data_IF_920455662333
#
_entry.id   IF_920455662333
#
_cell.length_a   1.000
_cell.length_b   1.000
_cell.length_c   1.000
_cell.angle_alpha   90.00
_cell.angle_beta   90.00
_cell.angle_gamma   90.00
#
_symmetry.space_group_name_H-M   'P 1'
#
loop_
_entity.id
_entity.type
_entity.pdbx_description
1 polymer ?
#
# COMPACT_ATOMS: atom_id res chain seq x y z
N UNK A 1 -20.19 -9.63 -44.74
CA UNK A 1 -19.27 -10.00 -44.20
C UNK A 1 -18.62 -9.31 -43.15
N UNK A 2 -18.73 -8.42 -42.39
CA UNK A 2 -18.80 -7.07 -41.77
C UNK A 2 -19.25 -7.50 -39.99
N UNK A 3 -20.18 -8.05 -40.20
CA UNK A 3 -20.92 -8.52 -38.90
C UNK A 3 -20.07 -9.54 -37.85
N UNK A 4 -19.28 -11.15 -38.29
CA UNK A 4 -18.99 -11.59 -37.51
C UNK A 4 -17.31 -11.09 -37.01
N UNK A 5 -16.39 -9.84 -38.07
CA UNK A 5 -15.01 -9.43 -37.13
C UNK A 5 -15.94 -8.54 -36.00
N UNK A 6 -16.74 -8.09 -35.96
CA UNK A 6 -17.00 -6.68 -34.75
C UNK A 6 -17.70 -7.98 -33.55
N UNK A 7 -18.39 -9.28 -33.80
CA UNK A 7 -18.76 -9.81 -32.48
C UNK A 7 -17.00 -10.59 -31.74
N UNK A 8 -16.21 -11.24 -33.12
CA UNK A 8 -14.76 -11.71 -32.27
C UNK A 8 -14.26 -10.76 -31.56
N UNK A 9 -13.88 -9.39 -32.32
CA UNK A 9 -13.68 -8.55 -31.20
C UNK A 9 -13.86 -7.96 -30.04
N UNK A 10 -15.59 -8.02 -29.81
CA UNK A 10 -16.13 -7.97 -28.85
C UNK A 10 -16.00 -8.90 -27.58
N UNK A 11 -15.78 -9.98 -27.80
CA UNK A 11 -15.66 -11.37 -27.05
C UNK A 11 -13.88 -11.21 -26.92
N UNK A 12 -13.09 -11.42 -27.96
CA UNK A 12 -11.77 -11.38 -27.48
C UNK A 12 -11.17 -10.23 -26.96
N UNK A 13 -11.41 -8.94 -26.96
CA UNK A 13 -11.01 -7.76 -26.73
C UNK A 13 -11.16 -7.96 -24.61
N UNK A 14 -12.42 -8.12 -24.65
CA UNK A 14 -12.86 -8.12 -23.10
C UNK A 14 -11.85 -9.21 -22.09
N UNK A 15 -12.17 -10.52 -22.83
CA UNK A 15 -11.04 -11.86 -22.36
C UNK A 15 -9.82 -11.22 -22.64
N UNK A 16 -9.14 -10.69 -23.65
CA UNK A 16 -7.91 -10.46 -23.57
C UNK A 16 -7.31 -9.19 -22.73
N UNK A 17 -8.11 -8.37 -22.16
CA UNK A 17 -7.98 -7.09 -20.92
C UNK A 17 -8.33 -8.05 -20.04
N UNK A 18 -9.18 -8.97 -19.42
CA UNK A 18 -9.15 -9.69 -18.10
C UNK A 18 -8.18 -10.42 -17.98
N UNK A 19 -7.61 -10.83 -19.07
CA UNK A 19 -6.47 -11.98 -18.83
C UNK A 19 -4.72 -11.15 -18.67
N UNK A 20 -4.47 -9.85 -18.95
CA UNK A 20 -3.99 -9.17 -18.71
C UNK A 20 -3.80 -8.37 -17.65
N UNK A 21 -4.80 -7.89 -17.02
CA UNK A 21 -4.91 -7.52 -15.89
C UNK A 21 -5.23 -8.67 -14.40
N UNK A 22 -5.18 -9.65 -14.88
CA UNK A 22 -4.83 -11.02 -14.00
C UNK A 22 -2.83 -11.42 -13.90
N UNK A 23 -2.69 -11.10 -15.00
CA UNK A 23 -1.35 -11.22 -15.10
C UNK A 23 -0.38 -10.09 -14.50
N UNK A 24 -1.12 -8.99 -14.64
CA UNK A 24 -0.49 -7.95 -14.62
C UNK A 24 -0.40 -7.80 -12.72
N UNK A 25 -1.73 -8.02 -12.02
CA UNK A 25 -1.67 -8.59 -10.74
C UNK A 25 -0.59 -9.22 -10.46
N UNK A 26 -0.63 -10.87 -10.77
CA UNK A 26 0.57 -12.02 -10.16
C UNK A 26 2.06 -11.59 -10.59
N UNK A 27 2.30 -10.89 -11.61
CA UNK A 27 3.90 -9.66 -11.70
C UNK A 27 3.85 -9.28 -10.39
N UNK A 28 3.51 -8.08 -10.32
CA UNK A 28 3.45 -7.13 -9.21
C UNK A 28 4.04 -7.93 -7.87
N UNK A 29 3.22 -9.15 -7.43
CA UNK A 29 3.36 -10.00 -6.11
C UNK A 29 4.54 -10.81 -6.58
N UNK A 30 4.36 -11.20 -7.43
CA UNK A 30 5.77 -12.04 -7.76
C UNK A 30 6.91 -11.18 -7.64
N UNK A 31 6.51 -9.70 -8.48
CA UNK A 31 8.13 -8.47 -8.31
C UNK A 31 8.42 -7.73 -6.81
N UNK A 32 7.40 -8.10 -6.06
CA UNK A 32 7.30 -7.51 -4.16
C UNK A 32 8.04 -8.85 -3.64
N UNK A 33 7.87 -9.93 -3.69
CA UNK A 33 8.55 -11.15 -2.88
C UNK A 33 9.56 -11.73 -3.71
N UNK A 34 10.28 -11.60 -4.90
CA UNK A 34 11.27 -10.83 -5.55
C UNK A 34 12.40 -9.76 -4.66
N UNK A 35 12.04 -8.42 -4.87
CA UNK A 35 12.49 -7.63 -4.11
C UNK A 35 12.55 -7.54 -2.82
N UNK A 36 11.44 -8.06 -1.83
CA UNK A 36 11.93 -8.45 -0.95
C UNK A 36 12.81 -9.37 -0.27
N UNK A 37 13.28 -10.45 -1.20
CA UNK A 37 14.62 -11.46 -0.93
C UNK A 37 15.96 -10.55 -1.83
N UNK A 38 15.75 -9.99 -2.68
CA UNK A 38 16.98 -9.19 -2.75
C UNK A 38 17.72 -8.00 -2.28
N UNK A 39 16.27 -8.13 -1.18
CA UNK A 39 16.76 -7.08 -0.04
C UNK A 39 17.09 -7.23 1.64
N UNK A 40 16.65 -8.86 1.62
CA UNK A 40 16.67 -9.25 2.84
C UNK A 40 15.49 -8.73 4.22
N UNK A 41 14.45 -8.37 3.13
CA UNK A 41 12.71 -7.85 3.57
C UNK A 41 12.39 -9.54 3.81
N UNK A 42 11.54 -9.72 5.24
CA UNK A 42 10.35 -10.12 5.64
C UNK A 42 9.36 -10.17 4.37
N UNK A 43 8.55 -10.83 3.85
CA UNK A 43 7.40 -11.40 2.82
C UNK A 43 6.55 -11.98 3.20
N UNK A 44 5.55 -11.69 3.38
CA UNK A 44 4.30 -12.19 3.88
C UNK A 44 3.66 -12.59 3.50
N UNK A 45 2.57 -13.71 2.41
CA UNK A 45 1.56 -13.93 2.15
C UNK A 45 0.55 -14.56 2.67
N UNK A 46 -0.83 -14.49 2.80
CA UNK A 46 -2.24 -14.56 3.26
C UNK A 46 -2.64 -15.57 2.06
N UNK A 47 -2.99 -17.35 2.45
CA UNK A 47 -3.27 -17.61 2.31
C UNK A 47 -4.12 -18.39 3.54
N UNK A 48 -5.02 -17.90 4.30
CA UNK A 48 -5.44 -17.38 5.81
C UNK A 48 -4.63 -17.15 6.80
N UNK A 49 -4.42 -15.87 7.35
CA UNK A 49 -4.00 -15.48 8.69
C UNK A 49 -5.81 -15.39 9.40
N UNK A 50 -6.30 -16.48 9.91
CA UNK A 50 -7.29 -16.81 9.97
C UNK A 50 -7.12 -18.65 11.29
N UNK A 51 -7.93 -18.08 12.94
CA UNK A 51 -7.63 -19.32 13.22
C UNK A 51 -8.49 -20.36 12.64
N UNK A 52 -7.43 -21.06 12.09
CA UNK A 52 -8.30 -22.31 11.60
C UNK A 52 -8.06 -23.14 10.24
N UNK A 53 -6.16 -22.22 9.86
CA UNK A 53 -5.62 -22.75 8.38
C UNK A 53 -4.59 -23.91 8.45
N UNK A 54 -5.45 -24.57 8.66
CA UNK A 54 -5.01 -26.44 8.18
C UNK A 54 -4.86 -25.86 6.93
N UNK A 55 -3.71 -26.32 6.12
CA UNK A 55 -3.67 -26.94 4.97
C UNK A 55 -3.14 -26.03 3.74
N UNK A 56 -2.88 -25.53 3.22
CA UNK A 56 -2.89 -24.91 1.71
C UNK A 56 -1.54 -24.76 1.19
N UNK A 57 -0.68 -25.25 0.48
CA UNK A 57 0.62 -24.95 0.17
C UNK A 57 0.11 -23.58 -0.83
N UNK A 58 0.50 -22.24 -0.26
CA UNK A 58 1.33 -21.22 -0.87
C UNK A 58 1.34 -20.04 0.15
N UNK A 59 2.73 -20.17 0.24
CA UNK A 59 3.43 -18.93 0.71
C UNK A 59 3.68 -18.76 2.64
N UNK A 60 4.03 -19.57 2.99
CA UNK A 60 4.64 -19.45 4.64
C UNK A 60 5.34 -17.89 4.76
N UNK A 61 5.10 -17.17 5.91
CA UNK A 61 5.97 -16.32 6.51
C UNK A 61 7.22 -17.00 6.34
N UNK A 62 8.22 -16.44 6.41
CA UNK A 62 9.42 -16.84 6.59
C UNK A 62 9.93 -17.13 8.20
N UNK A 63 9.19 -16.23 8.80
CA UNK A 63 8.83 -16.21 10.66
C UNK A 63 7.71 -15.15 10.94
N UNK A 64 7.04 -15.84 11.50
CA UNK A 64 5.92 -15.19 12.52
C UNK A 64 4.74 -14.59 11.58
N UNK A 65 4.09 -13.58 12.98
CA UNK A 65 2.60 -12.65 12.55
C UNK A 65 3.67 -11.21 12.13
N UNK A 66 2.73 -11.43 10.62
CA UNK A 66 3.21 -9.85 9.88
C UNK A 66 2.22 -8.46 10.82
N UNK A 67 3.29 -7.71 11.54
CA UNK A 67 2.25 -6.28 12.49
C UNK A 67 1.29 -6.06 11.41
N UNK A 68 0.47 -4.84 11.95
CA UNK A 68 -0.61 -4.43 11.36
C UNK A 68 -1.20 -3.19 11.46
N UNK A 69 -0.32 -2.33 11.24
CA UNK A 69 -0.36 -1.33 11.83
C UNK A 69 -1.13 -0.37 10.34
N UNK A 70 -2.10 0.86 10.76
CA UNK A 70 -3.45 1.35 10.09
C UNK A 70 -4.52 0.14 9.83
N UNK A 71 -4.52 -1.01 10.37
CA UNK A 71 -5.39 -1.94 9.73
C UNK A 71 -7.11 -1.52 10.91
N UNK A 72 -8.25 -1.30 9.41
CA UNK A 72 -9.23 -1.36 10.10
C UNK A 72 -10.01 -2.50 10.59
N UNK A 73 -10.80 -2.12 11.55
CA UNK A 73 -11.74 -3.09 11.96
C UNK A 73 -12.30 -4.42 10.89
N UNK A 74 -11.77 -5.32 11.04
CA UNK A 74 -12.81 -6.61 9.92
C UNK A 74 -11.55 -6.45 8.82
N UNK A 75 -10.91 -5.58 8.67
CA UNK A 75 -9.86 -6.30 7.77
C UNK A 75 -8.91 -7.40 7.62
N UNK A 76 -8.61 -8.06 6.69
CA UNK A 76 -7.57 -9.48 6.98
C UNK A 76 -6.10 -9.07 5.72
N UNK A 77 -5.14 -9.53 6.23
CA UNK A 77 -3.42 -9.00 4.88
C UNK A 77 -3.94 -10.07 4.20
N UNK A 78 -4.12 -9.59 3.13
CA UNK A 78 -3.85 -10.44 1.55
C UNK A 78 -2.12 -10.54 1.47
N UNK A 79 -1.25 -9.49 1.83
CA UNK A 79 0.29 -9.34 1.69
C UNK A 79 1.02 -8.22 2.82
N UNK A 80 2.13 -9.02 3.04
CA UNK A 80 2.75 -7.88 3.18
C UNK A 80 4.31 -8.01 3.07
N UNK A 81 4.60 -6.98 3.20
CA UNK A 81 6.43 -6.84 3.18
C UNK A 81 7.04 -5.71 4.43
N UNK A 82 8.15 -6.39 5.00
CA UNK A 82 8.11 -5.47 6.12
C UNK A 82 9.87 -5.51 6.39
N UNK A 83 10.61 -4.47 6.76
CA UNK A 83 12.17 -4.34 6.69
C UNK A 83 12.90 -3.13 7.36
N UNK A 84 14.21 -2.86 6.73
CA UNK A 84 14.32 -1.19 6.82
C UNK A 84 15.20 -0.62 5.90
N UNK A 85 14.67 0.65 5.34
CA UNK A 85 15.06 1.58 4.45
C UNK A 85 15.49 2.95 4.92
N UNK A 86 16.82 2.82 4.33
CA UNK A 86 17.66 4.07 5.13
C UNK A 86 17.74 4.27 6.34
N UNK A 87 17.50 2.93 6.92
CA UNK A 87 17.62 2.92 8.48
C UNK A 87 16.46 3.25 9.54
N UNK A 88 15.37 3.29 8.86
CA UNK A 88 13.68 2.87 9.19
C UNK A 88 13.48 2.62 9.06
N UNK A 89 12.53 1.76 10.15
CA UNK A 89 11.33 0.81 9.66
C UNK A 89 10.47 1.00 8.85
N UNK A 90 9.70 0.01 7.53
CA UNK A 90 8.44 0.15 6.95
C UNK A 90 7.95 -0.96 7.28
N UNK A 91 6.51 -0.77 6.07
CA UNK A 91 6.11 -1.76 5.70
C UNK A 91 5.22 -1.79 5.02
N UNK A 92 4.78 -2.38 3.75
CA UNK A 92 3.66 -3.00 2.90
C UNK A 92 3.11 -3.62 3.51
N UNK A 93 1.46 -3.37 3.03
CA UNK A 93 0.75 -4.20 3.44
C UNK A 93 -0.67 -3.85 2.38
N UNK A 94 -0.96 -4.88 1.75
CA UNK A 94 -2.26 -5.30 1.48
C UNK A 94 -3.35 -5.79 2.26
N UNK A 95 -4.30 -4.77 2.62
CA UNK A 95 -5.74 -5.15 3.55
C UNK A 95 -6.84 -5.81 2.57
N UNK A 96 -7.45 -6.93 2.35
CA UNK A 96 -8.85 -7.01 2.11
C UNK A 96 -9.87 -6.55 3.24
N UNK A 97 -11.02 -5.76 2.71
CA UNK A 97 -11.85 -5.66 3.60
C UNK A 97 -12.99 -6.21 3.84
N UNK A 98 -13.97 -6.40 4.75
CA UNK A 98 -15.05 -6.95 5.12
C UNK A 98 -15.77 -7.40 3.83
N UNK A 99 -16.00 -8.38 3.44
CA UNK A 99 -16.99 -9.10 2.05
C UNK A 99 -15.97 -9.20 1.36
N UNK A 100 -14.83 -8.97 1.27
CA UNK A 100 -13.75 -9.61 0.37
C UNK A 100 -13.48 -11.19 0.99
N UNK A 101 -14.54 -11.97 0.52
CA UNK A 101 -14.21 -13.37 1.15
C UNK A 101 -14.45 -14.30 0.03
N UNK A 102 -14.05 -15.83 0.15
CA UNK A 102 -14.94 -16.33 -0.79
C UNK A 102 -16.12 -16.79 -0.19
N UNK A 103 -17.27 -16.69 -0.79
CA UNK A 103 -18.74 -17.48 -0.38
C UNK A 103 -18.53 -18.76 -0.11
N UNK A 104 -19.39 -19.56 0.65
CA UNK A 104 -19.74 -20.90 0.94
C UNK A 104 -19.36 -22.25 -0.54
N UNK A 105 -19.74 -21.59 -1.35
CA UNK A 105 -19.66 -22.37 -2.70
C UNK A 105 -18.06 -21.57 -3.32
N UNK A 106 -17.18 -21.72 -2.77
CA UNK A 106 -15.78 -21.10 -3.11
C UNK A 106 -15.67 -19.99 -4.44
N UNK A 107 -16.56 -19.37 -4.57
CA UNK A 107 -16.91 -18.17 -5.31
C UNK A 107 -16.19 -17.00 -4.79
N UNK A 108 -15.14 -16.40 -5.51
CA UNK A 108 -14.61 -15.53 -4.73
C UNK A 108 -15.30 -13.65 -4.76
N UNK A 109 -15.81 -13.45 -4.03
CA UNK A 109 -16.79 -12.41 -3.27
C UNK A 109 -15.54 -11.25 -3.67
N UNK A 110 -15.76 -10.42 -4.58
CA UNK A 110 -14.82 -9.12 -4.99
C UNK A 110 -15.14 -7.66 -3.94
N UNK A 111 -14.79 -7.94 -2.66
CA UNK A 111 -14.51 -7.00 -2.21
C UNK A 111 -13.37 -6.39 -2.49
N UNK A 112 -13.04 -4.71 -1.55
CA UNK A 112 -12.12 -4.19 -2.13
C UNK A 112 -10.81 -4.55 -1.65
N UNK A 113 -10.00 -4.21 -2.06
CA UNK A 113 -8.11 -4.50 -1.49
C UNK A 113 -8.01 -2.90 -1.37
N UNK A 114 -7.29 -2.54 -0.27
CA UNK A 114 -6.62 -1.52 0.60
C UNK A 114 -5.27 -2.03 0.52
N UNK A 115 -4.62 -0.88 -0.11
CA UNK A 115 -3.51 -0.92 -0.09
C UNK A 115 -2.10 0.24 0.90
N UNK A 116 -1.10 -0.09 1.46
CA UNK A 116 -0.93 1.12 2.68
C UNK A 116 0.73 0.54 2.59
N UNK A 117 1.47 1.58 2.42
CA UNK A 117 2.68 1.79 2.56
C UNK A 117 3.37 3.21 3.77
N UNK A 118 4.06 2.41 4.47
CA UNK A 118 4.29 3.75 6.09
C UNK A 118 5.84 3.04 6.16
N UNK A 119 6.51 3.95 6.58
CA UNK A 119 7.68 3.99 7.50
C UNK A 119 7.33 4.65 8.95
N UNK A 120 7.73 4.35 9.40
CA UNK A 120 8.21 4.42 11.19
C UNK A 120 8.84 5.44 11.33
N UNK A 121 8.63 6.65 12.15
CA UNK A 121 9.53 7.47 12.71
C UNK A 121 10.22 7.82 14.22
N UNK A 122 11.07 8.72 14.36
CA UNK A 122 11.79 8.65 15.78
C UNK A 122 11.08 9.38 16.56
N UNK A 123 10.11 10.28 16.09
CA UNK A 123 9.82 11.16 16.96
C UNK A 123 8.14 11.01 16.77
N UNK A 124 6.99 11.41 17.38
CA UNK A 124 5.18 11.58 17.59
C UNK A 124 5.07 12.70 16.43
N UNK A 125 4.24 12.36 15.37
CA UNK A 125 3.55 12.56 14.74
C UNK A 125 2.10 13.65 15.23
N UNK A 126 1.67 14.29 14.29
CA UNK A 126 0.10 14.54 14.44
C UNK A 126 -0.45 13.55 14.00
N UNK A 127 -1.64 13.13 14.18
CA UNK A 127 -2.83 12.68 13.38
C UNK A 127 -3.28 13.14 12.39
N UNK A 128 -3.10 13.32 11.10
CA UNK A 128 -3.95 13.99 10.32
C UNK A 128 -3.41 13.35 8.99
N UNK A 129 -4.41 13.88 7.94
CA UNK A 129 -4.01 13.56 6.61
C UNK A 129 -3.49 14.58 5.86
N UNK A 130 -2.35 14.46 5.32
CA UNK A 130 -1.80 16.18 4.73
C UNK A 130 -2.54 15.81 3.38
N UNK A 131 -2.82 16.76 2.62
CA UNK A 131 -3.01 17.40 1.28
C UNK A 131 -2.17 18.12 0.78
N UNK A 132 -1.77 18.08 -0.86
CA UNK A 132 -1.33 19.36 -1.02
C UNK A 132 -2.00 19.39 -2.20
N UNK A 133 -2.19 20.53 -2.52
CA UNK A 133 -3.00 21.87 -3.54
C UNK A 133 -2.64 22.76 -4.06
N UNK A 134 -2.15 23.07 -5.25
CA UNK A 134 -1.59 24.27 -5.66
C UNK A 134 -0.63 25.16 -4.66
N UNK A 135 -1.10 25.43 -4.11
CA UNK A 135 0.21 26.29 -3.08
C UNK A 135 -0.32 26.28 -1.54
N UNK A 136 -1.03 25.51 -1.35
CA UNK A 136 -1.88 24.60 0.10
C UNK A 136 -1.28 23.70 0.10
N UNK A 137 -1.39 23.23 1.61
CA UNK A 137 -1.01 21.87 2.69
C UNK A 137 -1.92 22.22 3.71
N UNK A 138 -2.87 21.41 3.43
CA UNK A 138 -4.17 20.85 4.45
C UNK A 138 -3.67 19.47 4.89
N UNK A 139 -4.56 19.74 6.11
CA UNK A 139 -4.46 18.43 7.46
C UNK A 139 -5.60 18.75 7.87
N UNK A 140 -6.39 17.10 8.12
CA UNK A 140 -7.80 16.80 8.35
C UNK A 140 -7.55 16.83 9.80
N UNK A 141 -6.75 17.56 10.51
CA UNK A 141 -6.71 18.22 11.99
C UNK A 141 -6.60 19.43 11.78
N UNK A 142 -7.86 20.14 12.30
CA UNK A 142 -7.79 21.84 12.34
C UNK A 142 -6.65 22.37 13.42
N UNK A 143 -6.00 21.73 14.18
CA UNK A 143 -5.14 21.97 15.49
C UNK A 143 -3.70 21.99 14.48
N UNK A 144 -3.75 21.48 13.70
CA UNK A 144 -2.00 21.30 13.05
C UNK A 144 -1.75 22.68 11.95
N UNK A 145 -1.09 22.88 12.28
CA UNK A 145 0.15 24.02 11.76
C UNK A 145 1.05 23.52 11.01
N UNK A 146 1.44 23.46 9.40
CA UNK A 146 2.86 23.25 9.31
C UNK A 146 3.79 24.03 9.56
N UNK A 147 4.83 23.75 10.13
CA UNK A 147 6.12 24.53 10.07
C UNK A 147 6.62 25.24 8.84
N UNK A 148 6.74 27.06 8.27
CA UNK A 148 6.81 27.25 7.01
C UNK A 148 8.09 26.55 6.29
N UNK A 149 8.95 26.43 7.09
CA UNK A 149 9.84 25.75 5.95
C UNK A 149 9.60 24.05 5.50
N UNK A 150 8.66 23.28 6.64
CA UNK A 150 8.48 22.11 5.46
C UNK A 150 7.16 22.23 5.18
N UNK A 151 6.14 23.40 5.34
CA UNK A 151 5.16 23.50 3.87
C UNK A 151 5.95 23.65 2.76
N UNK A 152 7.12 25.13 2.70
CA UNK A 152 7.52 25.13 1.62
C UNK A 152 8.07 23.79 0.88
N UNK A 153 8.70 23.00 2.11
CA UNK A 153 9.38 22.01 1.47
C UNK A 153 8.63 20.90 0.54
N UNK A 154 7.34 20.68 1.33
CA UNK A 154 6.30 20.14 0.99
C UNK A 154 5.64 20.51 -0.27
N UNK A 155 5.22 21.51 -0.94
CA UNK A 155 5.00 22.50 -1.73
C UNK A 155 6.23 22.35 -3.29
N UNK A 156 7.16 21.98 -2.79
CA UNK A 156 8.26 21.80 -4.05
C UNK A 156 8.52 20.18 -4.24
N UNK A 157 7.76 19.38 -3.66
CA UNK A 157 7.84 17.95 -3.50
C UNK A 157 6.70 17.31 -3.84
N UNK A 158 5.58 18.20 -4.21
CA UNK A 158 4.03 17.96 -4.80
C UNK A 158 4.10 16.51 -5.65
N UNK A 159 5.25 17.06 -6.59
CA UNK A 159 5.01 16.35 -7.65
C UNK A 159 5.39 14.81 -7.37
N UNK A 160 5.59 14.00 -6.00
CA UNK A 160 6.39 13.02 -5.55
C UNK A 160 5.20 12.23 -4.88
N UNK A 161 4.28 13.42 -3.97
CA UNK A 161 3.29 12.88 -3.29
C UNK A 161 1.61 13.98 -3.19
N UNK A 162 0.83 13.96 -3.36
CA UNK A 162 -0.03 15.42 -3.16
C UNK A 162 -0.62 14.59 -1.98
N UNK A 163 -1.06 13.20 -1.08
CA UNK A 163 -1.54 13.25 -0.33
C UNK A 163 -0.79 12.02 0.49
N UNK A 164 -0.86 12.29 2.12
CA UNK A 164 0.15 10.76 3.16
C UNK A 164 -0.62 10.97 3.89
N UNK A 165 -0.83 10.38 5.04
CA UNK A 165 -1.38 9.81 6.48
C UNK A 165 -0.32 9.98 7.60
N UNK A 166 -0.20 11.05 8.33
CA UNK A 166 0.36 10.85 9.59
C UNK A 166 -0.14 10.30 11.46
N UNK A 167 0.36 9.63 11.50
CA UNK A 167 -0.50 9.19 12.93
C UNK A 167 0.62 8.37 14.20
N UNK A 168 0.75 8.77 15.41
CA UNK A 168 1.44 8.57 16.44
C UNK A 168 3.13 8.66 15.97
N UNK A 169 3.94 7.22 15.88
CA UNK A 169 4.94 7.22 14.46
C UNK A 169 5.44 7.15 13.51
N UNK A 170 4.22 6.97 12.82
CA UNK A 170 3.84 6.57 10.96
C UNK A 170 3.75 7.47 10.14
N UNK A 171 4.79 7.81 9.22
CA UNK A 171 4.36 8.16 8.00
C UNK A 171 3.75 7.42 7.04
N UNK A 172 2.26 7.44 6.52
CA UNK A 172 1.94 6.24 5.17
C UNK A 172 1.31 7.13 3.73
N UNK A 173 1.29 6.17 2.92
CA UNK A 173 0.48 6.64 1.96
C UNK A 173 -0.26 5.36 1.79
N UNK A 174 -1.89 6.18 0.40
CA UNK A 174 -2.84 4.62 0.94
C UNK A 174 -2.79 4.50 -0.86
N UNK A 175 -1.82 4.03 -1.43
CA UNK A 175 -2.01 3.85 -2.94
C UNK A 175 -3.32 3.21 -3.48
N UNK A 176 -3.60 3.83 -4.68
CA UNK A 176 -5.22 3.20 -5.18
C UNK A 176 -4.70 1.36 -5.67
N UNK A 177 -3.36 0.75 -6.03
CA UNK A 177 -2.53 -0.34 -6.06
C UNK A 177 -1.82 -0.61 -5.86
N UNK A 178 -1.47 -2.01 -5.24
CA UNK A 178 -0.17 -2.70 -5.04
C UNK A 178 0.85 -1.53 -6.36
N UNK A 179 1.84 -0.92 -5.24
CA UNK A 179 3.03 -0.48 -6.49
C UNK A 179 4.11 -1.59 -6.93
N UNK A 180 4.32 -1.13 -8.35
CA UNK A 180 5.92 -2.40 -8.28
C UNK A 180 6.83 -1.51 -7.66
N UNK A 181 7.95 -2.65 -7.86
CA UNK A 181 9.00 -2.98 -7.38
C UNK A 181 9.18 -1.36 -7.29
N UNK A 182 10.05 -0.59 -8.68
CA UNK A 182 10.47 0.37 -8.53
C UNK A 182 9.33 1.63 -8.18
N UNK A 183 8.14 1.44 -8.09
CA UNK A 183 7.31 2.28 -7.48
C UNK A 183 7.65 2.22 -5.65
N UNK A 184 7.45 1.48 -5.28
CA UNK A 184 7.84 0.79 -3.81
C UNK A 184 9.13 1.69 -3.47
N UNK A 185 10.01 1.60 -4.07
CA UNK A 185 11.49 2.19 -3.65
C UNK A 185 11.35 3.74 -3.64
N UNK A 186 10.62 4.65 -4.80
CA UNK A 186 10.44 5.76 -4.90
C UNK A 186 9.57 6.15 -3.68
N UNK A 187 8.25 5.48 -3.56
CA UNK A 187 7.41 5.83 -2.50
C UNK A 187 8.41 5.81 -0.71
N UNK A 188 9.30 4.74 -0.29
CA UNK A 188 9.42 4.55 0.85
C UNK A 188 10.88 5.77 0.77
N UNK A 189 11.43 6.11 -0.30
CA UNK A 189 12.56 7.09 -0.41
C UNK A 189 11.75 8.91 0.23
N UNK A 190 10.65 9.27 -0.80
CA UNK A 190 9.73 9.94 -0.06
C UNK A 190 9.05 10.31 1.11
N UNK A 191 8.64 8.76 2.00
CA UNK A 191 7.96 8.64 3.22
C UNK A 191 9.44 9.26 3.92
N UNK A 192 10.68 8.44 3.69
CA UNK A 192 12.08 8.81 4.80
C UNK A 192 12.72 10.42 4.69
N UNK A 193 12.18 10.78 3.09
CA UNK A 193 12.39 11.78 3.36
C UNK A 193 11.42 12.72 4.18
N UNK A 194 10.44 12.90 4.04
CA UNK A 194 9.49 13.41 5.21
C UNK A 194 9.69 12.70 6.83
N UNK A 195 10.24 11.47 6.89
CA UNK A 195 10.55 11.55 8.05
C UNK A 195 11.95 12.34 8.69
N UNK A 196 12.45 12.67 7.87
CA UNK A 196 13.96 13.70 7.71
C UNK A 196 12.99 14.99 7.95
N UNK A 197 11.67 15.74 7.75
CA UNK A 197 11.48 16.81 8.55
C UNK A 197 10.43 17.27 9.70
N UNK A 198 10.11 15.79 10.00
CA UNK A 198 10.27 15.50 11.93
C UNK A 198 11.27 16.91 12.53
N UNK A 199 10.11 17.49 13.32
CA UNK A 199 8.81 17.69 13.80
C UNK A 199 7.90 18.46 12.63
N UNK A 200 7.10 17.93 12.18
CA UNK A 200 6.17 18.41 10.97
C UNK A 200 4.94 20.04 11.19
N UNK A 201 5.08 19.94 12.59
CA UNK A 201 3.85 21.34 13.51
C UNK A 201 5.04 21.90 13.75
N UNK A 202 4.78 23.08 14.08
CA UNK A 202 5.38 24.59 15.40
C UNK A 202 4.64 23.51 16.77
N UNK A 203 5.45 23.23 18.11
CA UNK A 203 4.87 23.02 18.95
C UNK A 203 3.98 24.28 19.77
#
# INVERSE_FOLDING_TARGET
>A
MTGWIVAIAAVVLPLGLAAWWIAAGAAKKRGLAKLARERGWDFFSGARLGPGASGGRHEQAVRGRAPAPLRRTGESIDQAVVGTHRGLPFGVYRYHLPGAGFRQDGTRESGSLRTVVHVEVGASMPDCTLSISGSEVDCSNPGFVPRPEVREWLLANVSRCREFHTSGRTVAVVPKSLPSGPQLLRTLDYLTDVAGQVPLNRV
#
